data_IF_683564577441
#
_entry.id   IF_683564577441
#
_cell.length_a   1.000
_cell.length_b   1.000
_cell.length_c   1.000
_cell.angle_alpha   90.00
_cell.angle_beta   90.00
_cell.angle_gamma   90.00
#
_symmetry.space_group_name_H-M   'P 1'
#
loop_
_entity.id
_entity.type
_entity.pdbx_description
1 polymer ?
#
# COMPACT_ATOMS: atom_id res chain seq x y z
N UNK A 1 11.67 -4.20 -6.83
CA UNK A 1 10.77 -3.52 -6.24
C UNK A 1 9.45 -3.42 -6.34
N UNK A 2 8.32 -4.02 -5.48
CA UNK A 2 7.26 -4.07 -5.76
C UNK A 2 6.45 -2.86 -5.29
N UNK A 3 5.47 -1.88 -5.58
CA UNK A 3 5.06 -1.03 -5.39
C UNK A 3 3.45 -1.05 -5.14
N UNK A 4 3.01 -0.23 -4.23
CA UNK A 4 1.46 0.14 -3.51
C UNK A 4 0.89 1.05 -3.29
N UNK A 5 -0.33 1.47 -3.45
CA UNK A 5 -0.42 2.67 -2.93
C UNK A 5 -2.07 3.10 -1.75
N UNK A 6 -1.86 2.87 -0.52
CA UNK A 6 -3.14 1.82 0.59
C UNK A 6 -3.50 2.88 1.37
N UNK A 7 -4.71 2.96 1.31
CA UNK A 7 -5.83 3.82 1.97
C UNK A 7 -5.14 2.77 3.84
N UNK A 8 -4.87 3.51 4.74
CA UNK A 8 -5.43 3.17 6.06
C UNK A 8 -6.18 4.27 6.89
N UNK A 9 -7.14 3.10 7.84
CA UNK A 9 -8.62 3.78 8.24
C UNK A 9 -8.18 3.38 9.79
N UNK A 10 -8.83 4.55 10.67
CA UNK A 10 -8.50 4.32 12.01
C UNK A 10 -9.16 3.24 12.48
N UNK A 11 -10.33 2.68 11.57
CA UNK A 11 -11.21 1.38 12.56
C UNK A 11 -10.16 0.25 12.40
N UNK A 12 -9.35 0.11 11.98
CA UNK A 12 -8.43 -1.12 12.17
C UNK A 12 -8.88 -1.56 9.91
N UNK A 13 -7.98 -2.41 9.28
CA UNK A 13 -8.29 -3.10 8.18
C UNK A 13 -8.92 -4.40 8.65
N UNK A 14 -9.82 -4.65 7.99
CA UNK A 14 -10.51 -5.47 7.47
C UNK A 14 -10.76 -6.38 5.97
N UNK A 15 -10.00 -7.21 5.81
CA UNK A 15 -9.64 -7.75 4.76
C UNK A 15 -11.08 -9.07 4.24
N UNK A 16 -12.22 -8.79 3.73
CA UNK A 16 -13.12 -10.20 3.81
C UNK A 16 -12.79 -11.29 3.05
N UNK A 17 -11.61 -11.39 2.38
CA UNK A 17 -11.15 -12.39 1.30
C UNK A 17 -10.06 -13.15 3.02
N UNK A 18 -9.56 -12.59 3.79
CA UNK A 18 -8.09 -12.69 4.86
C UNK A 18 -8.94 -13.01 6.23
N UNK A 19 -10.42 -12.40 6.59
CA UNK A 19 -10.62 -12.20 7.85
C UNK A 19 -12.24 -12.74 7.57
N UNK A 20 -11.70 -14.05 7.45
CA UNK A 20 -12.96 -14.74 7.41
C UNK A 20 -13.62 -15.55 8.49
N UNK A 21 -14.84 -15.72 8.81
CA UNK A 21 -15.33 -16.50 10.20
C UNK A 21 -15.88 -17.61 9.25
N UNK A 22 -15.69 -18.94 10.13
CA UNK A 22 -16.47 -19.79 9.68
C UNK A 22 -17.54 -20.50 10.84
N UNK A 23 -18.79 -20.31 10.28
CA UNK A 23 -19.40 -20.21 11.53
C UNK A 23 -20.63 -21.13 10.57
N UNK A 24 -22.12 -22.05 11.84
CA UNK A 24 -22.62 -22.78 11.16
C UNK A 24 -24.13 -22.14 10.46
N UNK A 25 -24.16 -20.75 10.76
CA UNK A 25 -24.92 -19.83 10.74
C UNK A 25 -24.54 -18.17 10.65
N UNK A 26 -25.48 -17.85 10.00
CA UNK A 26 -25.47 -15.78 10.55
C UNK A 26 -24.97 -15.18 12.15
N UNK A 27 -26.30 -16.33 12.95
CA UNK A 27 -26.09 -15.70 14.46
C UNK A 27 -24.89 -16.18 14.95
N UNK A 28 -24.50 -17.40 14.86
CA UNK A 28 -23.09 -18.10 15.16
C UNK A 28 -22.12 -17.80 14.91
N UNK A 29 -21.86 -16.76 12.96
CA UNK A 29 -20.87 -15.91 12.97
C UNK A 29 -21.02 -14.55 13.88
N UNK A 30 -22.02 -13.87 13.88
CA UNK A 30 -22.18 -13.04 14.45
C UNK A 30 -21.71 -13.20 15.84
N UNK A 31 -21.75 -13.80 16.85
CA UNK A 31 -21.38 -14.02 17.80
C UNK A 31 -19.82 -14.15 17.91
N UNK A 32 -19.09 -14.89 17.44
CA UNK A 32 -18.03 -14.89 17.00
C UNK A 32 -17.21 -13.65 15.92
N UNK A 33 -17.53 -12.53 15.90
CA UNK A 33 -16.97 -11.11 15.21
C UNK A 33 -17.06 -11.31 14.17
N UNK A 34 -18.59 -11.74 13.76
CA UNK A 34 -18.59 -11.99 12.06
C UNK A 34 -19.57 -10.60 12.12
N UNK A 35 -19.47 -9.51 13.01
CA UNK A 35 -20.06 -8.13 12.63
C UNK A 35 -18.80 -7.27 13.16
N UNK A 36 -18.58 -6.45 12.05
CA UNK A 36 -17.38 -5.51 12.86
C UNK A 36 -17.97 -3.98 12.33
N UNK A 37 -18.47 -2.77 13.55
CA UNK A 37 -18.65 -1.72 13.70
C UNK A 37 -17.85 -0.88 12.96
N UNK A 38 -18.09 0.01 11.71
CA UNK A 38 -17.53 1.29 11.85
C UNK A 38 -17.75 2.29 11.52
N UNK A 39 -16.88 3.45 11.74
CA UNK A 39 -17.28 5.02 12.43
C UNK A 39 -17.35 5.23 11.16
N UNK A 40 -18.42 6.25 10.45
CA UNK A 40 -18.78 6.89 9.54
C UNK A 40 -17.96 7.85 9.24
N UNK A 41 -17.24 8.14 8.20
CA UNK A 41 -15.85 8.75 7.67
C UNK A 41 -14.74 9.14 8.82
N UNK A 42 -13.90 7.76 8.73
CA UNK A 42 -13.13 7.54 10.06
C UNK A 42 -12.12 8.27 9.52
N UNK A 43 -10.72 8.66 9.90
CA UNK A 43 -9.86 9.51 9.88
C UNK A 43 -9.29 8.41 8.93
N UNK A 44 -8.39 8.78 7.56
CA UNK A 44 -7.97 7.92 6.97
C UNK A 44 -6.88 8.56 6.27
N UNK A 45 -5.84 7.63 5.69
CA UNK A 45 -4.43 8.15 4.99
C UNK A 45 -4.30 7.41 4.15
N UNK A 46 -3.78 8.07 2.85
CA UNK A 46 -3.44 7.15 1.76
C UNK A 46 -1.66 7.10 2.11
N UNK A 47 -1.04 6.05 2.11
CA UNK A 47 0.27 5.48 2.07
C UNK A 47 0.93 4.95 1.05
N UNK A 48 2.13 5.54 0.41
CA UNK A 48 2.89 4.87 -0.63
C UNK A 48 3.70 4.00 0.00
N UNK A 49 4.14 3.20 -0.66
CA UNK A 49 5.43 2.06 -0.36
C UNK A 49 5.88 1.58 -1.65
N UNK A 50 7.44 0.99 -1.06
CA UNK A 50 7.89 -0.14 -1.57
C UNK A 50 8.26 -0.80 -1.13
N UNK A 51 8.49 -2.59 -1.70
CA UNK A 51 8.83 -3.34 -1.11
C UNK A 51 9.91 -4.17 -1.87
N UNK A 52 11.05 -4.59 -1.03
CA UNK A 52 12.10 -5.30 -1.59
C UNK A 52 12.71 -6.47 -0.53
N UNK A 53 13.42 -6.98 -1.08
CA UNK A 53 14.44 -8.12 -0.73
C UNK A 53 14.89 -7.47 0.15
N UNK A 54 15.67 -6.34 0.40
CA UNK A 54 16.69 -5.81 1.19
C UNK A 54 15.33 -4.85 2.20
N UNK A 55 14.29 -5.34 2.52
CA UNK A 55 13.29 -4.41 3.27
C UNK A 55 12.27 -3.58 2.42
N UNK A 56 11.68 -2.79 3.20
CA UNK A 56 10.78 -1.83 2.71
C UNK A 56 11.27 -0.09 2.57
N UNK A 57 10.97 1.04 1.75
CA UNK A 57 11.04 1.80 1.13
C UNK A 57 10.51 2.72 2.54
N UNK A 58 10.85 4.53 2.59
CA UNK A 58 9.88 5.23 4.02
C UNK A 58 8.60 5.05 2.79
N UNK A 59 7.74 5.74 3.96
CA UNK A 59 6.53 5.67 3.42
C UNK A 59 6.14 7.69 2.65
N UNK A 60 5.72 7.54 1.46
CA UNK A 60 5.15 9.03 1.05
C UNK A 60 3.50 9.04 1.54
N UNK A 61 3.54 9.83 2.39
CA UNK A 61 1.44 9.98 3.07
C UNK A 61 1.59 11.11 2.56
N UNK A 62 0.43 11.09 1.88
CA UNK A 62 -0.56 12.01 0.87
C UNK A 62 -0.82 12.66 1.73
N UNK A 63 -1.61 14.43 1.19
CA UNK A 63 -2.24 14.80 2.08
C UNK A 63 -3.77 14.39 2.40
N UNK A 64 -4.45 14.82 3.70
CA UNK A 64 -5.83 14.16 4.07
C UNK A 64 -6.96 15.02 2.48
N UNK A 65 -7.61 13.80 2.26
CA UNK A 65 -8.37 14.10 1.30
C UNK A 65 -7.83 14.13 -0.23
N UNK A 66 -6.21 14.26 -0.34
CA UNK A 66 -5.91 13.92 -1.39
C UNK A 66 -5.97 12.30 -2.30
N UNK A 67 -6.21 12.41 -3.31
CA UNK A 67 -6.18 11.36 -4.10
C UNK A 67 -5.12 11.62 -5.22
N UNK A 68 -4.65 10.54 -5.40
CA UNK A 68 -3.81 9.52 -6.31
C UNK A 68 -4.18 10.52 -7.98
N UNK A 69 -3.34 11.15 -8.62
CA UNK A 69 -3.64 11.52 -9.94
C UNK A 69 -2.60 11.38 -10.99
N UNK A 70 -2.42 11.32 -12.53
CA UNK A 70 -1.09 11.01 -13.07
C UNK A 70 -0.26 12.22 -12.62
N UNK A 71 -0.49 13.24 -12.74
CA UNK A 71 0.31 14.29 -12.38
C UNK A 71 1.11 14.43 -10.85
N UNK A 72 0.75 13.85 -9.86
CA UNK A 72 1.14 13.32 -8.49
C UNK A 72 2.05 12.27 -8.67
N UNK A 73 1.88 11.70 -9.39
CA UNK A 73 2.16 10.36 -9.59
C UNK A 73 3.37 10.45 -10.33
N UNK A 74 3.32 10.79 -11.60
CA UNK A 74 4.98 10.80 -12.29
C UNK A 74 6.05 12.13 -11.55
N UNK A 75 5.30 13.09 -11.21
CA UNK A 75 6.58 14.24 -10.71
C UNK A 75 6.81 14.01 -9.70
N UNK A 76 5.78 13.24 -8.51
CA UNK A 76 6.31 13.16 -7.24
C UNK A 76 6.49 11.24 -6.66
N UNK A 77 5.40 10.79 -6.40
CA UNK A 77 5.63 9.24 -6.77
C UNK A 77 6.69 8.84 -7.31
N UNK A 78 6.99 8.49 -8.20
CA UNK A 78 7.71 8.03 -9.36
C UNK A 78 9.45 8.10 -8.87
N UNK A 79 9.43 9.38 -8.55
CA UNK A 79 11.23 9.94 -7.83
C UNK A 79 11.06 9.39 -6.83
N UNK A 80 10.27 9.49 -6.19
CA UNK A 80 10.32 8.95 -4.52
C UNK A 80 10.51 7.39 -4.59
N UNK A 81 9.69 6.39 -5.49
CA UNK A 81 10.32 5.54 -5.71
C UNK A 81 11.06 5.15 -6.00
N UNK A 82 11.99 5.71 -7.05
CA UNK A 82 13.44 5.76 -7.13
C UNK A 82 14.04 5.79 -6.44
N UNK A 83 13.95 6.69 -5.89
CA UNK A 83 15.48 7.32 -4.64
C UNK A 83 15.10 6.13 -3.54
N UNK A 84 14.12 5.55 -3.30
CA UNK A 84 13.56 4.55 -2.17
C UNK A 84 14.64 3.29 -2.84
N UNK A 85 14.02 2.85 -3.96
CA UNK A 85 15.07 1.36 -4.31
C UNK A 85 16.06 1.70 -4.65
N UNK A 86 17.08 2.89 -4.78
CA UNK A 86 18.71 3.18 -5.32
C UNK A 86 19.04 3.27 -4.02
N UNK A 87 18.41 4.04 -3.05
CA UNK A 87 18.77 3.64 -1.39
C UNK A 87 19.07 2.55 -0.75
N UNK A 88 17.96 1.08 -1.27
CA UNK A 88 17.94 0.05 -0.62
C UNK A 88 18.94 -0.71 -1.59
N UNK A 89 19.02 -0.43 -2.79
CA UNK A 89 19.73 -1.30 -3.83
C UNK A 89 21.32 -0.64 -3.71
N UNK A 90 21.41 0.56 -3.16
CA UNK A 90 23.04 0.88 -3.60
C UNK A 90 23.47 1.12 -5.60
N UNK A 91 24.24 0.19 -5.25
CA UNK A 91 24.99 0.21 -6.93
C UNK A 91 24.51 -0.41 -7.76
N UNK A 92 23.70 -1.54 -7.09
CA UNK A 92 22.85 -3.01 -7.87
C UNK A 92 22.16 -2.35 -9.02
N UNK A 93 21.64 -2.99 -9.96
CA UNK A 93 20.52 -3.12 -10.57
C UNK A 93 19.30 -3.57 -9.88
N UNK A 94 18.37 -3.05 -10.44
CA UNK A 94 17.06 -3.54 -10.01
C UNK A 94 16.15 -3.06 -10.72
N UNK A 95 14.91 -3.72 -10.66
CA UNK A 95 13.58 -3.35 -10.85
C UNK A 95 12.26 -3.01 -10.37
N UNK A 96 11.71 -2.61 -11.22
CA UNK A 96 10.22 -1.63 -11.01
C UNK A 96 9.36 -2.09 -11.25
N UNK A 97 8.13 -2.51 -10.27
CA UNK A 97 6.83 -3.05 -10.46
C UNK A 97 5.84 -2.01 -10.03
N UNK A 98 4.46 -1.83 -10.68
CA UNK A 98 3.22 -0.99 -10.36
C UNK A 98 2.08 -1.94 -10.97
N UNK A 99 1.39 -1.61 -10.22
CA UNK A 99 -0.43 -2.07 -10.91
C UNK A 99 -0.73 -1.69 -11.87
N UNK A 100 -1.92 -1.84 -12.17
CA UNK A 100 -2.95 -1.73 -13.53
C UNK A 100 -3.62 -0.56 -13.48
N UNK A 101 -3.10 0.09 -12.23
CA UNK A 101 -4.13 1.22 -12.68
C UNK A 101 -4.14 2.41 -13.08
N UNK A 102 -5.28 3.55 -13.77
CA UNK A 102 -5.13 4.00 -14.99
C UNK A 102 -4.16 4.57 -14.61
N UNK A 103 -3.76 5.95 -13.90
CA UNK A 103 -1.89 6.52 -13.52
C UNK A 103 -0.85 5.81 -13.85
N UNK A 104 -1.20 4.65 -13.47
CA UNK A 104 0.10 3.75 -13.87
C UNK A 104 0.28 3.20 -15.35
N UNK A 105 -1.02 3.02 -16.00
CA UNK A 105 -1.01 2.62 -17.52
C UNK A 105 -0.93 3.91 -18.31
N UNK A 106 -0.44 5.16 -18.02
CA UNK A 106 -0.78 6.06 -18.62
C UNK A 106 0.78 6.14 -19.37
N UNK A 107 0.86 6.79 -20.86
CA UNK A 107 1.51 6.50 -21.89
C UNK A 107 3.34 7.43 -20.99
N UNK A 108 2.87 9.12 -20.34
CA UNK A 108 4.09 8.87 -19.83
C UNK A 108 4.32 8.76 -18.54
N UNK A 109 3.99 8.07 -17.84
CA UNK A 109 4.22 7.08 -16.81
C UNK A 109 5.11 6.16 -17.43
N UNK A 110 4.16 5.38 -18.56
CA UNK A 110 5.18 3.84 -18.83
C UNK A 110 6.62 4.45 -19.53
N UNK A 111 6.54 6.34 -19.86
CA UNK A 111 8.23 6.07 -20.87
C UNK A 111 8.26 6.65 -19.93
N UNK A 112 8.35 7.36 -18.79
CA UNK A 112 9.22 7.26 -17.52
C UNK A 112 9.87 6.55 -17.09
N UNK A 113 9.49 5.70 -16.72
CA UNK A 113 9.65 4.44 -16.36
C UNK A 113 10.55 3.38 -17.16
N UNK A 114 10.36 3.42 -18.48
CA UNK A 114 11.57 3.07 -19.40
C UNK A 114 12.51 3.65 -19.30
N UNK A 115 12.46 4.99 -19.58
CA UNK A 115 13.62 5.68 -19.08
C UNK A 115 14.61 5.82 -17.78
N UNK A 116 13.76 5.65 -17.01
CA UNK A 116 14.59 5.70 -15.18
C UNK A 116 14.77 4.59 -14.81
N UNK A 117 14.22 3.32 -14.99
CA UNK A 117 14.30 2.18 -14.19
C UNK A 117 14.76 1.08 -15.32
N UNK A 118 16.28 0.47 -14.87
CA UNK A 118 17.02 -0.56 -15.87
C UNK A 118 16.09 -1.47 -16.18
N UNK A 119 15.34 -1.90 -15.05
CA UNK A 119 14.52 -3.34 -15.50
C UNK A 119 12.81 -2.40 -14.81
N UNK A 120 12.13 -2.61 -15.56
CA UNK A 120 10.48 -2.20 -15.23
C UNK A 120 9.44 -3.19 -16.31
N UNK A 121 8.69 -3.84 -15.40
CA UNK A 121 7.59 -4.57 -15.43
C UNK A 121 6.82 -2.80 -16.45
N UNK A 122 6.33 -3.08 -17.68
CA UNK A 122 5.49 -2.25 -18.13
C UNK A 122 4.25 -3.26 -17.99
N UNK A 123 2.99 -1.84 -18.13
CA UNK A 123 1.84 -2.22 -18.38
C UNK A 123 1.39 -3.50 -18.70
N UNK A 124 1.62 -3.66 -19.65
CA UNK A 124 1.17 -5.52 -20.76
C UNK A 124 1.68 -6.56 -20.20
N UNK A 125 2.57 -6.27 -19.25
CA UNK A 125 3.64 -7.41 -18.57
C UNK A 125 2.89 -7.65 -17.85
N UNK A 126 2.14 -6.83 -16.52
CA UNK A 126 1.40 -7.16 -15.21
C UNK A 126 -0.29 -7.76 -15.40
N UNK A 127 -1.07 -8.53 -14.89
CA UNK A 127 -1.54 -9.60 -14.90
C UNK A 127 -2.57 -8.21 -14.57
N UNK A 128 -3.60 -7.76 -14.92
CA UNK A 128 -4.88 -6.78 -14.88
C UNK A 128 -5.63 -7.67 -13.23
N UNK A 129 -6.10 -7.11 -12.27
CA UNK A 129 -6.88 -7.05 -11.20
C UNK A 129 -5.78 -9.04 -9.96
N UNK A 130 -4.48 -8.63 -10.29
CA UNK A 130 -3.45 -9.92 -9.84
C UNK A 130 -3.17 -9.50 -8.28
N UNK A 131 -3.77 -9.06 -7.11
CA UNK A 131 -3.42 -8.60 -6.03
C UNK A 131 -2.13 -9.28 -5.33
N UNK A 132 -2.52 -11.03 -5.69
CA UNK A 132 -1.73 -12.26 -4.93
C UNK A 132 -0.73 -12.31 -5.74
N UNK A 133 -0.21 -11.46 -6.47
CA UNK A 133 1.07 -11.31 -7.28
C UNK A 133 1.98 -10.45 -6.73
N UNK A 134 1.19 -9.18 -5.87
CA UNK A 134 2.05 -8.18 -5.18
C UNK A 134 2.06 -8.57 -3.61
N UNK A 135 3.62 -8.80 -3.18
CA UNK A 135 3.61 -8.86 -1.64
C UNK A 135 3.20 -7.83 -0.95
N UNK A 136 2.68 -6.12 -1.13
CA UNK A 136 2.63 -5.22 -0.61
C UNK A 136 0.85 -5.71 -0.45
N UNK A 137 0.15 -5.99 -1.28
CA UNK A 137 -1.78 -6.27 -1.17
C UNK A 137 -1.80 -7.64 -0.34
N UNK A 138 -0.85 -8.50 -0.91
CA UNK A 138 -1.75 -10.25 -0.09
C UNK A 138 -0.94 -9.94 1.41
N UNK A 139 0.10 -9.21 1.61
CA UNK A 139 0.97 -9.38 3.10
C UNK A 139 1.34 -7.84 3.66
N UNK A 140 2.19 -7.40 3.08
CA UNK A 140 3.12 -6.44 3.89
C UNK A 140 1.70 -5.24 4.64
N UNK A 141 0.72 -4.82 3.55
CA UNK A 141 0.24 -4.06 3.98
C UNK A 141 -0.62 -4.54 4.78
N UNK A 142 -1.31 -5.41 5.11
CA UNK A 142 -2.38 -5.89 5.96
C UNK A 142 -1.50 -6.16 7.04
N UNK A 143 0.12 -6.60 7.35
CA UNK A 143 1.24 -6.58 8.71
C UNK A 143 0.85 -5.59 9.22
N UNK A 144 1.32 -4.46 8.48
CA UNK A 144 1.56 -3.07 8.97
C UNK A 144 0.09 -3.09 9.82
N UNK A 145 -0.94 -2.90 8.78
CA UNK A 145 -1.92 -2.24 9.36
C UNK A 145 -2.70 -2.69 10.91
N UNK A 146 -2.44 -4.13 10.68
CA UNK A 146 -2.81 -4.84 12.23
C UNK A 146 -1.78 -4.83 13.60
N UNK A 147 -0.60 -4.09 12.77
CA UNK A 147 0.53 -3.81 13.99
C UNK A 147 0.41 -2.56 14.55
N UNK A 148 -0.86 -1.51 14.11
CA UNK A 148 -0.89 -0.21 14.34
C UNK A 148 -1.97 -0.17 15.27
N UNK A 149 -1.42 0.69 16.57
CA UNK A 149 -1.68 0.74 17.83
C UNK A 149 -3.15 1.26 17.86
N UNK A 150 -4.57 1.30 16.98
CA UNK A 150 -5.44 2.54 17.11
C UNK A 150 -6.15 2.87 18.00
N UNK A 151 -6.00 2.38 19.15
CA UNK A 151 -6.15 3.05 20.45
C UNK A 151 -5.63 4.65 20.64
N UNK A 152 -4.42 4.60 19.84
CA UNK A 152 -3.88 5.75 19.79
C UNK A 152 -3.80 6.97 18.65
N UNK A 153 -4.91 6.16 17.91
CA UNK A 153 -4.83 7.01 16.66
C UNK A 153 -5.94 8.27 16.76
N UNK A 154 -5.99 9.22 17.18
CA UNK A 154 -6.54 10.43 17.70
C UNK A 154 -6.95 11.42 16.19
N UNK A 155 -5.86 11.95 15.77
CA UNK A 155 -5.59 12.49 14.69
C UNK A 155 -5.09 12.29 13.33
N UNK A 156 -4.84 12.75 12.34
CA UNK A 156 -3.99 11.74 11.36
C UNK A 156 -2.40 11.52 11.54
N UNK A 157 -2.14 12.84 12.00
CA UNK A 157 0.10 12.28 12.57
C UNK A 157 -0.29 11.25 13.45
N UNK A 158 -0.98 10.99 14.25
CA UNK A 158 -1.11 9.79 15.34
C UNK A 158 -1.15 8.54 14.60
N UNK A 159 -2.10 8.64 13.31
CA UNK A 159 -2.06 7.61 12.19
C UNK A 159 -0.80 7.47 11.63
N UNK A 160 -0.04 8.49 11.20
CA UNK A 160 0.98 8.43 10.48
C UNK A 160 2.20 7.65 11.33
N UNK A 161 2.74 8.24 12.39
CA UNK A 161 3.40 7.91 13.76
C UNK A 161 3.16 6.30 13.96
N UNK A 162 1.89 5.97 13.97
CA UNK A 162 1.56 4.69 14.22
C UNK A 162 1.76 3.74 13.49
N UNK A 163 1.70 4.03 11.59
CA UNK A 163 2.37 3.29 10.61
C UNK A 163 3.78 2.81 10.33
N UNK A 164 4.28 4.31 10.85
CA UNK A 164 5.93 4.37 10.58
C UNK A 164 6.31 2.86 11.74
N UNK A 165 5.87 3.31 13.03
CA UNK A 165 6.11 2.07 14.00
C UNK A 165 6.05 0.73 13.87
N UNK A 166 4.46 0.55 13.20
CA UNK A 166 4.10 -0.93 12.57
C UNK A 166 5.23 -1.36 11.80
N UNK A 167 5.92 -0.67 10.86
CA UNK A 167 6.50 -1.52 10.02
C UNK A 167 7.92 -1.59 9.99
N UNK A 168 8.19 -0.94 11.67
CA UNK A 168 9.61 -1.17 12.13
C UNK A 168 9.53 -2.69 12.55
N UNK A 169 8.13 -3.15 12.80
CA UNK A 169 7.76 -4.60 13.75
C UNK A 169 7.72 -5.38 12.48
N UNK A 170 8.17 -5.32 11.33
CA UNK A 170 7.87 -6.16 10.26
C UNK A 170 9.14 -7.02 9.77
#
# INVERSE_FOLDING_TARGET
MFTDDKIFIRNGYFNPKNDVVWANNRNDANEHGGIHEREKYPVSIMVALGATWNGITVHFFFQRGERLNGKTYLDELLPFYKMGGDRLFGHQNWGFQQDGVSCHTDKSVQKWCKKNFKFFISKDKWLPNSPELNPLDYSICNSISNNVDYYKVKTINDLRREIEKATKKN
#
